data_IF_292841605966
#
_entry.id   IF_292841605966
#
_cell.length_a   1.000
_cell.length_b   1.000
_cell.length_c   1.000
_cell.angle_alpha   90.00
_cell.angle_beta   90.00
_cell.angle_gamma   90.00
#
_symmetry.space_group_name_H-M   'P 1'
#
loop_
_entity.id
_entity.type
_entity.pdbx_description
1 polymer ?
#
# COMPACT_ATOMS: atom_id res chain seq x y z
N UNK A 1 24.89 -15.36 4.12
CA UNK A 1 25.60 -16.53 3.08
C UNK A 1 24.39 -17.62 2.53
N UNK A 2 23.59 -16.96 2.15
CA UNK A 2 22.01 -17.61 2.02
C UNK A 2 22.74 -17.87 0.03
N UNK A 3 22.59 -18.96 -0.17
CA UNK A 3 22.83 -20.03 -1.70
C UNK A 3 21.89 -20.70 -1.54
N UNK A 4 20.61 -20.35 -2.00
CA UNK A 4 19.66 -20.99 -2.21
C UNK A 4 19.75 -21.58 -3.90
N UNK A 5 20.00 -22.47 -4.45
CA UNK A 5 19.57 -23.04 -5.63
C UNK A 5 18.42 -23.75 -6.13
N UNK A 6 17.88 -22.88 -7.35
CA UNK A 6 17.16 -23.32 -7.75
C UNK A 6 16.96 -24.07 -9.49
N UNK A 7 17.28 -25.20 -9.67
CA UNK A 7 17.58 -25.93 -10.77
C UNK A 7 16.50 -26.39 -11.03
N UNK A 8 15.92 -25.38 -12.76
CA UNK A 8 14.75 -25.35 -13.45
C UNK A 8 14.26 -26.67 -14.10
N UNK A 9 12.89 -26.14 -14.52
CA UNK A 9 12.61 -27.00 -15.29
C UNK A 9 11.64 -26.26 -15.98
N UNK A 10 12.55 -25.98 -17.49
CA UNK A 10 11.11 -25.11 -18.54
C UNK A 10 10.77 -26.49 -19.04
N UNK A 11 9.34 -26.20 -19.22
CA UNK A 11 8.16 -27.30 -19.87
C UNK A 11 7.55 -25.87 -20.05
N UNK A 12 8.25 -25.61 -22.05
CA UNK A 12 7.35 -24.78 -22.64
C UNK A 12 5.92 -25.74 -23.43
N UNK A 13 5.39 -24.85 -23.26
CA UNK A 13 4.33 -24.45 -24.47
C UNK A 13 3.33 -23.42 -24.31
N UNK A 14 3.51 -23.51 -25.09
CA UNK A 14 3.23 -21.89 -26.43
C UNK A 14 1.70 -22.67 -26.92
N UNK A 15 0.66 -21.85 -26.45
CA UNK A 15 -0.43 -21.87 -27.27
C UNK A 15 -0.50 -20.03 -27.29
N UNK A 16 -0.22 -19.42 -28.47
CA UNK A 16 -0.62 -18.06 -28.61
C UNK A 16 -2.20 -17.68 -28.77
N UNK A 17 -2.38 -16.96 -27.47
CA UNK A 17 -3.48 -16.12 -28.22
C UNK A 17 -3.23 -14.71 -29.08
N UNK A 18 -3.72 -14.84 -29.82
CA UNK A 18 -3.36 -13.47 -31.01
C UNK A 18 -3.15 -12.04 -30.10
N UNK A 19 -2.79 -11.00 -29.95
CA UNK A 19 -3.05 -9.53 -29.74
C UNK A 19 -3.90 -9.37 -30.72
N UNK A 20 -5.45 -8.81 -31.36
CA UNK A 20 -5.77 -8.04 -32.05
C UNK A 20 -5.39 -6.51 -31.98
N UNK A 21 -4.95 -5.76 -32.47
CA UNK A 21 -4.68 -4.37 -32.62
C UNK A 21 -6.17 -3.94 -33.61
N UNK A 22 -6.87 -2.97 -32.80
CA UNK A 22 -7.74 -2.51 -33.77
C UNK A 22 -7.09 -1.19 -33.93
N UNK A 23 -8.27 -0.78 -35.58
CA UNK A 23 -7.35 0.32 -36.06
C UNK A 23 -7.22 2.02 -35.97
N UNK A 24 -7.51 1.77 -34.55
CA UNK A 24 -7.17 3.13 -33.16
C UNK A 24 -5.71 2.62 -32.35
N UNK A 25 -5.18 2.27 -32.51
CA UNK A 25 -4.16 1.29 -31.52
C UNK A 25 -4.38 1.24 -30.16
N UNK A 26 -5.62 1.08 -30.00
CA UNK A 26 -5.91 0.20 -28.39
C UNK A 26 -6.01 -0.90 -28.29
N UNK A 27 -4.81 -1.79 -27.59
CA UNK A 27 -4.91 -2.67 -26.64
C UNK A 27 -6.39 -3.00 -26.36
N UNK A 28 -7.30 -3.76 -26.67
CA UNK A 28 -8.10 -4.71 -26.28
C UNK A 28 -7.68 -5.84 -25.50
N UNK A 29 -7.63 -5.78 -24.52
CA UNK A 29 -7.38 -7.39 -23.44
C UNK A 29 -8.52 -7.98 -23.89
N UNK A 30 -9.01 -8.54 -24.54
CA UNK A 30 -9.46 -9.65 -25.05
C UNK A 30 -10.37 -10.50 -23.66
N UNK A 31 -11.05 -10.05 -23.06
CA UNK A 31 -11.99 -10.49 -22.13
C UNK A 31 -13.06 -11.81 -22.61
N UNK A 32 -12.07 -13.05 -22.88
CA UNK A 32 -12.98 -14.15 -23.62
C UNK A 32 -12.44 -15.44 -22.15
N UNK A 33 -12.58 -15.07 -21.15
CA UNK A 33 -12.81 -16.14 -19.84
C UNK A 33 -14.06 -15.46 -18.92
N UNK A 34 -14.85 -16.42 -19.14
CA UNK A 34 -16.08 -16.04 -17.82
C UNK A 34 -15.08 -16.30 -16.41
N UNK A 35 -15.70 -15.67 -15.72
CA UNK A 35 -15.03 -15.34 -14.79
C UNK A 35 -14.74 -16.45 -13.58
N UNK A 36 -15.46 -17.96 -14.25
CA UNK A 36 -15.13 -18.93 -13.72
C UNK A 36 -13.88 -20.04 -13.92
N UNK A 37 -13.63 -19.41 -14.87
CA UNK A 37 -12.32 -20.38 -15.87
C UNK A 37 -10.92 -19.48 -15.52
N UNK A 38 -11.27 -18.40 -15.04
CA UNK A 38 -9.88 -17.81 -14.49
C UNK A 38 -9.50 -17.20 -13.60
N UNK A 39 -8.83 -18.32 -12.57
CA UNK A 39 -8.62 -18.28 -11.16
C UNK A 39 -8.12 -16.52 -10.66
N UNK A 40 -7.00 -16.07 -11.53
CA UNK A 40 -6.80 -14.72 -11.33
C UNK A 40 -7.72 -13.75 -11.24
N UNK A 41 -8.96 -13.80 -12.12
CA UNK A 41 -10.23 -13.19 -11.95
C UNK A 41 -10.66 -12.87 -10.71
N UNK A 42 -10.59 -13.87 -9.85
CA UNK A 42 -11.47 -14.18 -8.68
C UNK A 42 -10.35 -13.70 -7.41
N UNK A 43 -9.43 -13.31 -7.85
CA UNK A 43 -8.47 -12.57 -6.38
C UNK A 43 -8.78 -11.21 -6.15
N UNK A 44 -7.95 -10.95 -5.25
CA UNK A 44 -8.84 -9.90 -4.12
C UNK A 44 -7.46 -9.24 -3.35
N UNK A 45 -7.11 -8.00 -3.33
CA UNK A 45 -6.12 -7.67 -2.36
C UNK A 45 -6.69 -7.90 -1.06
N UNK A 46 -5.41 -8.25 -0.50
CA UNK A 46 -5.76 -9.23 0.92
C UNK A 46 -4.97 -8.34 2.18
N UNK A 47 -3.44 -7.92 2.08
CA UNK A 47 -3.25 -7.16 2.57
C UNK A 47 -1.73 -6.04 2.07
N UNK A 48 -1.01 -5.61 2.67
CA UNK A 48 0.37 -4.76 2.75
C UNK A 48 1.50 -5.18 3.88
N UNK A 49 2.50 -5.09 3.82
CA UNK A 49 3.05 -5.68 4.60
C UNK A 49 4.43 -4.27 4.53
N UNK A 50 4.14 -3.70 6.39
CA UNK A 50 5.27 -2.88 6.57
C UNK A 50 6.39 -3.73 7.51
N UNK A 51 7.51 -3.14 7.28
CA UNK A 51 8.89 -4.09 8.11
C UNK A 51 9.11 -2.77 8.86
N UNK A 52 8.95 -2.91 10.08
CA UNK A 52 9.63 -1.83 11.27
C UNK A 52 10.65 -2.51 12.03
N UNK A 53 11.29 -1.90 12.72
CA UNK A 53 12.59 -1.67 14.01
C UNK A 53 11.69 -1.80 15.15
N UNK A 54 10.36 -1.34 15.24
CA UNK A 54 9.63 -0.87 16.27
C UNK A 54 8.59 -1.36 15.96
N UNK A 55 8.16 -2.92 16.16
CA UNK A 55 6.95 -2.90 16.72
C UNK A 55 5.67 -2.68 16.92
N UNK A 56 5.72 -2.40 18.45
CA UNK A 56 4.73 -2.21 19.14
C UNK A 56 4.56 -0.32 18.90
N UNK A 57 5.38 0.70 18.63
CA UNK A 57 5.15 1.51 18.49
C UNK A 57 4.68 1.65 17.23
N UNK A 58 4.66 0.91 16.38
CA UNK A 58 4.44 1.22 15.10
C UNK A 58 2.61 0.13 15.26
N UNK A 59 1.95 -0.30 15.75
CA UNK A 59 0.91 -0.95 16.20
C UNK A 59 0.32 -0.13 17.26
N UNK A 60 1.33 0.73 17.96
CA UNK A 60 0.29 2.11 18.38
C UNK A 60 0.17 3.24 17.73
N UNK A 61 1.11 3.60 16.51
CA UNK A 61 0.75 4.56 16.11
C UNK A 61 -0.32 4.29 15.18
N UNK A 62 -0.70 3.05 14.33
CA UNK A 62 -1.84 3.04 13.59
C UNK A 62 -2.94 3.06 14.40
N UNK A 63 -3.01 2.56 15.50
CA UNK A 63 -3.87 2.45 16.25
C UNK A 63 -4.58 3.79 16.65
N UNK A 64 -3.30 4.68 17.37
CA UNK A 64 -3.78 6.15 17.84
C UNK A 64 -4.58 7.17 16.44
N UNK A 65 -3.58 7.08 15.66
CA UNK A 65 -3.20 7.95 14.21
C UNK A 65 -4.67 7.73 13.40
N UNK A 66 -4.73 6.34 13.15
CA UNK A 66 -5.49 6.03 12.00
C UNK A 66 -6.77 5.12 12.29
N UNK A 67 -7.06 4.41 13.48
CA UNK A 67 -7.69 3.85 13.86
C UNK A 67 -7.80 2.23 13.59
N UNK A 68 -6.88 1.95 13.43
CA UNK A 68 -6.17 0.18 13.42
C UNK A 68 -6.43 -0.45 14.09
N UNK A 69 -6.97 -1.77 14.62
CA UNK A 69 -7.08 -2.45 15.47
C UNK A 69 -6.03 -3.68 15.26
N UNK A 70 -5.46 -4.31 16.10
CA UNK A 70 -4.65 -5.67 16.28
C UNK A 70 -6.04 -7.01 16.08
N UNK A 71 -5.65 -7.42 14.43
CA UNK A 71 -6.86 -8.00 14.77
C UNK A 71 -6.06 -9.99 14.69
N UNK A 72 -4.51 -9.90 14.84
CA UNK A 72 -4.32 -11.21 15.00
C UNK A 72 -2.47 -10.83 15.26
N UNK A 73 -1.66 -11.65 16.22
CA UNK A 73 -0.23 -11.85 16.30
C UNK A 73 0.03 -13.28 16.70
N UNK A 74 1.17 -13.32 15.81
CA UNK A 74 1.68 -14.99 16.43
C UNK A 74 3.26 -15.09 15.95
N UNK A 75 3.81 -16.05 16.66
CA UNK A 75 5.16 -16.24 16.47
C UNK A 75 5.63 -16.98 15.21
N UNK A 76 6.72 -16.91 14.89
CA UNK A 76 7.29 -17.52 13.39
C UNK A 76 8.16 -18.35 14.18
N UNK A 77 7.95 -19.65 13.87
CA UNK A 77 8.66 -20.61 14.23
C UNK A 77 10.77 -20.76 14.05
N UNK A 78 11.46 -20.77 14.57
CA UNK A 78 12.96 -20.18 14.42
C UNK A 78 13.65 -18.77 14.32
N UNK A 79 12.79 -18.21 14.25
CA UNK A 79 12.41 -16.63 14.42
C UNK A 79 11.95 -15.80 15.49
N UNK A 80 12.62 -16.30 16.56
CA UNK A 80 12.30 -15.41 18.70
C UNK A 80 12.53 -14.18 18.09
N UNK A 81 13.20 -13.37 17.34
CA UNK A 81 13.34 -12.05 17.43
C UNK A 81 12.80 -11.59 16.77
N UNK A 82 11.57 -12.02 15.79
CA UNK A 82 10.43 -11.08 14.85
C UNK A 82 9.28 -11.46 15.17
N UNK A 83 8.64 -10.29 15.58
CA UNK A 83 7.55 -9.94 16.22
C UNK A 83 6.56 -9.63 14.42
N UNK A 84 5.28 -10.40 14.85
CA UNK A 84 4.35 -10.35 13.11
C UNK A 84 2.81 -10.35 13.84
N UNK A 85 1.90 -9.12 13.28
CA UNK A 85 0.60 -9.41 13.42
C UNK A 85 0.25 -8.57 12.10
N UNK A 86 -1.16 -8.50 12.44
CA UNK A 86 -2.33 -7.81 11.15
C UNK A 86 -2.96 -6.89 12.80
N UNK A 87 -2.77 -5.78 11.69
CA UNK A 87 -4.20 -4.66 11.91
C UNK A 87 -4.73 -4.56 11.13
N UNK A 88 -6.38 -4.32 11.60
CA UNK A 88 -7.23 -3.51 10.33
C UNK A 88 -8.26 -2.85 11.09
N UNK A 89 -8.49 -1.85 9.49
CA UNK A 89 -9.38 -0.76 9.92
C UNK A 89 -10.29 -0.38 8.90
N UNK A 90 -11.34 -0.45 8.53
CA UNK A 90 -12.58 -0.50 7.24
C UNK A 90 -12.60 -1.29 6.31
N UNK A 91 -12.48 -2.54 6.54
CA UNK A 91 -11.79 -3.55 5.79
C UNK A 91 -10.37 -3.61 4.99
N UNK A 92 -9.60 -3.15 5.35
CA UNK A 92 -8.05 -3.05 4.57
C UNK A 92 -7.23 -3.47 6.06
N UNK A 93 -6.35 -4.48 5.80
CA UNK A 93 -5.74 -5.11 6.67
C UNK A 93 -3.89 -4.53 6.18
N UNK A 94 -2.89 -4.61 7.28
CA UNK A 94 -1.86 -4.50 7.27
C UNK A 94 -0.86 -5.74 8.15
N UNK A 95 -0.06 -6.48 7.50
CA UNK A 95 0.94 -7.30 8.26
C UNK A 95 1.76 -5.99 8.93
N UNK A 96 2.57 -5.96 9.83
CA UNK A 96 3.22 -5.61 10.29
C UNK A 96 4.51 -6.65 10.94
N UNK A 97 5.88 -6.72 9.87
CA UNK A 97 7.05 -7.60 11.07
C UNK A 97 7.36 -7.02 11.67
N UNK A 98 7.91 -6.82 13.10
CA UNK A 98 9.04 -6.31 13.70
C UNK A 98 10.39 -7.14 13.18
N UNK A 99 11.37 -6.54 13.11
CA UNK A 99 12.29 -6.77 12.87
C UNK A 99 14.26 -5.96 13.46
N UNK A 100 14.96 -6.94 13.30
CA UNK A 100 16.61 -5.92 14.32
C UNK A 100 16.56 -4.99 13.43
N UNK A 101 16.78 -3.56 13.75
CA UNK A 101 17.04 -2.31 13.15
C UNK A 101 18.90 -2.45 11.86
N UNK A 102 19.40 -3.63 12.34
CA UNK A 102 20.42 -4.07 11.34
C UNK A 102 19.83 -4.46 9.79
N UNK A 103 18.74 -4.63 10.08
CA UNK A 103 18.18 -5.13 8.30
C UNK A 103 17.45 -4.01 7.45
N UNK A 104 16.90 -2.78 8.36
CA UNK A 104 16.30 -1.78 7.86
C UNK A 104 17.03 -0.81 7.17
N UNK A 105 16.40 -0.09 6.16
CA UNK A 105 16.76 0.53 5.45
C UNK A 105 16.36 2.05 5.89
N UNK A 106 17.28 2.77 6.33
CA UNK A 106 16.86 4.03 6.88
C UNK A 106 16.97 5.17 5.69
N UNK A 107 16.69 4.82 4.33
CA UNK A 107 16.30 5.86 3.39
C UNK A 107 14.99 6.16 2.75
N UNK A 108 14.58 7.46 3.44
CA UNK A 108 13.32 8.15 3.92
C UNK A 108 13.56 9.00 2.78
N UNK A 109 12.64 8.97 1.66
CA UNK A 109 12.58 10.12 0.44
C UNK A 109 12.17 11.76 1.69
N UNK A 110 12.97 12.94 1.25
CA UNK A 110 12.97 14.49 1.69
C UNK A 110 12.16 14.69 1.19
N UNK A 111 10.92 14.23 0.29
CA UNK A 111 9.48 14.74 0.40
C UNK A 111 8.95 13.61 -0.80
N UNK A 112 7.54 14.58 -0.78
CA UNK A 112 6.65 13.62 -1.16
C UNK A 112 7.18 13.63 -3.15
N UNK A 113 7.55 14.27 -3.60
CA UNK A 113 8.27 14.31 -5.15
C UNK A 113 8.96 13.46 -5.34
N UNK A 114 10.34 13.71 -4.39
CA UNK A 114 11.63 12.94 -4.40
C UNK A 114 11.21 11.18 -3.59
N UNK A 115 10.23 11.22 -2.96
CA UNK A 115 9.88 9.82 -3.11
C UNK A 115 8.82 8.90 -4.36
N UNK A 116 8.28 10.13 -5.34
CA UNK A 116 7.51 9.53 -6.62
C UNK A 116 8.89 9.09 -7.36
N UNK A 117 10.12 9.70 -7.67
CA UNK A 117 11.06 9.11 -8.24
C UNK A 117 12.03 7.59 -8.18
N UNK A 118 11.27 7.42 -7.23
CA UNK A 118 12.00 5.73 -6.95
C UNK A 118 10.77 4.76 -7.53
N UNK A 119 11.48 3.85 -7.45
CA UNK A 119 10.41 2.84 -8.33
C UNK A 119 10.29 2.02 -7.58
N UNK A 120 8.89 0.91 -7.46
CA UNK A 120 8.34 0.37 -6.19
C UNK A 120 6.57 0.92 -6.21
N UNK A 121 6.40 0.41 -4.89
CA UNK A 121 5.12 0.98 -3.82
C UNK A 121 5.91 2.19 -3.11
N UNK A 122 5.26 3.23 -3.35
CA UNK A 122 5.61 4.82 -2.79
C UNK A 122 4.99 5.23 -1.95
N UNK A 123 3.63 5.08 -2.04
CA UNK A 123 2.54 5.48 -0.98
C UNK A 123 1.04 4.45 -0.65
N UNK A 124 0.90 4.45 0.51
CA UNK A 124 -0.38 3.95 0.92
C UNK A 124 -1.72 5.04 0.54
N UNK A 125 -2.63 4.51 -0.37
CA UNK A 125 -3.80 5.38 -0.11
C UNK A 125 -5.05 5.19 0.12
N UNK A 126 -5.96 6.21 0.80
CA UNK A 126 -6.82 5.90 1.76
C UNK A 126 -7.79 6.67 1.18
N UNK A 127 -9.42 6.76 0.98
CA UNK A 127 -10.12 7.82 0.06
C UNK A 127 -10.93 7.87 1.31
N UNK A 128 -11.40 9.38 1.24
CA UNK A 128 -12.25 9.62 2.83
C UNK A 128 -13.03 10.88 1.96
N UNK A 129 -14.45 11.00 2.37
CA UNK A 129 -15.54 11.67 2.31
C UNK A 129 -15.04 13.38 2.12
N UNK A 130 -14.50 13.68 3.29
CA UNK A 130 -14.06 15.14 3.05
C UNK A 130 -12.24 15.37 3.69
N UNK A 131 -11.27 15.11 2.90
CA UNK A 131 -10.17 15.61 3.37
C UNK A 131 -9.70 16.64 4.05
N UNK A 132 -10.47 18.18 3.91
CA UNK A 132 -10.38 18.84 4.75
C UNK A 132 -10.44 18.39 6.71
N UNK A 133 -11.55 17.93 6.54
CA UNK A 133 -11.68 17.46 7.73
C UNK A 133 -10.94 16.58 8.48
N UNK A 134 -10.65 15.53 7.41
CA UNK A 134 -9.19 14.28 7.95
C UNK A 134 -7.97 14.88 8.32
N UNK A 135 -7.60 16.35 7.62
CA UNK A 135 -6.58 17.23 7.59
C UNK A 135 -6.54 17.68 9.03
N UNK A 136 -8.02 18.32 9.54
CA UNK A 136 -8.03 19.44 10.96
C UNK A 136 -7.87 17.81 11.99
N UNK A 137 -8.35 16.95 11.62
CA UNK A 137 -8.36 15.86 12.80
C UNK A 137 -6.88 15.38 12.75
N UNK A 138 -6.19 15.14 12.17
CA UNK A 138 -4.59 14.58 11.78
C UNK A 138 -4.00 15.86 12.90
N UNK A 139 -3.93 17.14 12.81
CA UNK A 139 -3.31 18.00 13.20
C UNK A 139 -3.60 17.80 14.74
N UNK A 140 -5.11 17.48 15.02
CA UNK A 140 -5.46 17.96 16.64
C UNK A 140 -4.73 16.79 17.13
N UNK A 141 -4.16 15.26 16.35
CA UNK A 141 -3.52 14.31 17.17
C UNK A 141 -2.15 14.69 16.87
N UNK A 142 -1.77 15.71 16.07
CA UNK A 142 -0.41 15.99 16.54
C UNK A 142 0.38 15.85 15.51
N UNK A 143 -0.43 14.95 14.27
CA UNK A 143 0.17 14.70 12.78
C UNK A 143 0.62 15.63 11.87
N UNK A 144 1.98 15.42 11.51
CA UNK A 144 2.48 16.41 10.43
C UNK A 144 2.04 16.13 8.87
N UNK A 145 1.67 17.38 8.43
CA UNK A 145 0.86 17.09 7.19
C UNK A 145 2.30 17.12 6.27
N UNK A 146 2.94 15.99 5.47
CA UNK A 146 4.03 15.92 4.69
C UNK A 146 3.19 16.62 3.25
N UNK A 147 2.20 16.89 2.69
CA UNK A 147 1.67 17.81 1.86
C UNK A 147 0.51 17.99 2.49
N UNK A 148 -0.16 20.02 2.50
CA UNK A 148 -1.76 19.66 3.04
C UNK A 148 -2.49 19.72 2.52
N UNK A 149 -3.81 19.87 2.43
CA UNK A 149 -4.81 20.07 1.11
C UNK A 149 -4.71 20.50 0.18
N UNK A 150 -4.13 19.54 -0.86
CA UNK A 150 -3.94 20.48 -2.18
C UNK A 150 -5.25 19.62 -3.38
N UNK A 151 -5.51 20.36 -4.15
CA UNK A 151 -6.28 20.36 -5.27
C UNK A 151 -5.55 20.10 -6.72
N UNK A 152 -5.50 18.75 -6.98
CA UNK A 152 -4.88 17.73 -8.40
C UNK A 152 -5.99 17.75 -9.59
N UNK A 153 -6.64 19.01 -10.33
CA UNK A 153 -7.69 19.19 -11.14
C UNK A 153 -7.52 17.88 -12.15
N UNK A 154 -6.65 17.95 -12.31
CA UNK A 154 -6.22 16.83 -14.01
C UNK A 154 -6.29 15.49 -13.39
N UNK A 155 -6.04 14.99 -11.99
CA UNK A 155 -6.29 13.74 -11.27
C UNK A 155 -8.32 14.03 -10.62
N UNK A 156 -8.45 15.11 -10.44
CA UNK A 156 -9.80 15.07 -10.36
C UNK A 156 -10.21 14.92 -8.71
N UNK A 157 -9.21 15.10 -7.94
CA UNK A 157 -9.07 14.59 -6.52
C UNK A 157 -8.04 15.89 -5.96
N UNK A 158 -8.50 16.20 -4.72
CA UNK A 158 -8.16 16.82 -3.46
C UNK A 158 -7.50 15.97 -2.52
N UNK A 159 -6.32 15.85 -2.44
CA UNK A 159 -5.42 15.01 -1.20
C UNK A 159 -4.80 15.82 -0.47
N UNK A 160 -4.27 14.88 0.37
CA UNK A 160 -2.67 15.34 1.77
C UNK A 160 -2.21 13.86 1.57
N UNK A 161 -0.70 14.11 2.12
CA UNK A 161 -0.07 13.16 2.24
C UNK A 161 0.87 13.68 3.75
N UNK A 162 0.43 12.54 4.38
CA UNK A 162 1.64 12.19 6.03
C UNK A 162 2.48 11.27 5.78
N UNK A 163 2.90 10.85 6.66
CA UNK A 163 4.10 9.89 7.09
C UNK A 163 3.56 8.91 8.48
N UNK A 164 3.84 7.54 8.85
CA UNK A 164 3.74 7.07 9.56
C UNK A 164 4.97 7.16 10.50
N UNK A 165 5.24 6.60 11.53
CA UNK A 165 6.45 6.44 12.30
C UNK A 165 7.34 5.65 11.79
N UNK A 166 7.50 5.19 10.90
CA UNK A 166 8.66 4.45 9.71
C UNK A 166 8.66 5.12 8.75
N UNK A 167 7.99 6.82 8.57
CA UNK A 167 8.87 7.26 7.34
C UNK A 167 7.55 7.02 6.04
N UNK A 168 6.79 6.08 5.95
CA UNK A 168 5.93 5.23 4.69
C UNK A 168 5.20 6.82 4.61
N UNK A 169 5.05 6.80 3.36
CA UNK A 169 4.12 7.66 3.07
C UNK A 169 2.52 7.36 3.10
N UNK A 170 1.81 7.96 3.13
CA UNK A 170 0.37 7.90 3.53
C UNK A 170 -0.38 8.66 2.39
N UNK A 171 -1.53 8.55 1.63
CA UNK A 171 -2.57 9.66 0.84
C UNK A 171 -3.53 9.66 1.61
N UNK A 172 -4.52 10.56 1.95
CA UNK A 172 -5.61 10.40 1.87
C UNK A 172 -6.64 11.32 0.89
N UNK A 173 -7.24 10.70 0.38
CA UNK A 173 -8.15 11.28 -0.94
C UNK A 173 -9.47 11.20 -1.08
N UNK A 174 -9.53 12.47 -1.67
CA UNK A 174 -11.63 13.08 -1.65
C UNK A 174 -11.86 13.05 -3.10
N UNK A 175 -12.55 12.80 -4.14
CA UNK A 175 -13.24 13.58 -5.09
C UNK A 175 -13.36 14.62 -5.42
N UNK A 176 -13.02 15.39 -6.40
CA UNK A 176 -13.05 17.02 -6.34
C UNK A 176 -14.47 17.32 -6.23
N UNK A 177 -15.63 16.37 -6.90
CA UNK A 177 -16.89 16.19 -7.13
C UNK A 177 -18.00 16.03 -5.55
N UNK A 178 -17.22 15.84 -4.64
CA UNK A 178 -17.49 15.95 -3.62
C UNK A 178 -17.55 17.31 -3.13
N UNK A 179 -17.02 18.17 -3.49
CA UNK A 179 -16.44 19.43 -2.57
C UNK A 179 -17.49 20.91 -3.87
N UNK A 180 -17.87 20.29 -5.11
CA UNK A 180 -18.68 20.83 -6.07
C UNK A 180 -19.65 20.53 -6.63
N UNK A 181 -21.09 20.76 -6.20
CA UNK A 181 -21.96 20.82 -6.14
C UNK A 181 -22.32 20.85 -7.93
#
# INVERSE_FOLDING_TARGET
MFKAIVTGMIMSCMTGGALAEDSSGKVTLGNDSSPKSNPLALMRADHIMISTADYRGTIEWYNSVLGFEVVREWDIEGYDDVDVGYIAANGFMIEVVGTATEFQSEKVAPDVFTAMSDRGYVHLAFSSADVDAVAAELISRGVELELPPTDFDAAGVRLLFIRDNNGNLIEIVTPLSAYKP
#
